data_IF_519915761393
#
_entry.id   IF_519915761393
#
_cell.length_a   1.000
_cell.length_b   1.000
_cell.length_c   1.000
_cell.angle_alpha   90.00
_cell.angle_beta   90.00
_cell.angle_gamma   90.00
#
_symmetry.space_group_name_H-M   'P 1'
#
loop_
_entity.id
_entity.type
_entity.pdbx_description
1 polymer ?
#
# COMPACT_ATOMS: atom_id res chain seq x y z
N UNK A 1 -0.57 -2.43 -23.00
CA UNK A 1 -1.15 -2.15 -21.80
C UNK A 1 -2.57 -2.93 -21.31
N UNK A 2 -3.52 -3.01 -22.19
CA UNK A 2 -4.56 -3.83 -21.99
C UNK A 2 -4.13 -5.00 -21.61
N UNK A 3 -3.10 -5.64 -22.64
CA UNK A 3 -2.51 -6.86 -22.07
C UNK A 3 -2.25 -7.52 -20.59
N UNK A 4 -1.68 -6.39 -19.91
CA UNK A 4 -1.29 -6.56 -18.54
C UNK A 4 -2.45 -6.62 -17.66
N UNK A 5 -3.40 -5.91 -17.96
CA UNK A 5 -4.84 -6.35 -16.84
C UNK A 5 -5.40 -7.58 -17.19
N UNK A 6 -5.36 -8.28 -18.27
CA UNK A 6 -5.71 -9.44 -18.88
C UNK A 6 -4.83 -10.29 -18.67
N UNK A 7 -3.90 -10.79 -18.10
CA UNK A 7 -2.79 -11.35 -17.51
C UNK A 7 -3.43 -12.45 -17.14
N UNK A 8 -3.04 -14.03 -17.41
CA UNK A 8 -3.51 -15.13 -16.69
C UNK A 8 -3.24 -15.01 -15.29
N UNK A 9 -4.36 -15.29 -14.30
CA UNK A 9 -3.92 -15.48 -12.72
C UNK A 9 -2.83 -16.14 -12.09
N UNK A 10 -2.44 -17.06 -12.65
CA UNK A 10 -1.30 -17.62 -12.59
C UNK A 10 0.86 -16.86 -13.69
N UNK A 11 0.01 -16.04 -14.48
CA UNK A 11 1.60 -15.58 -14.98
C UNK A 11 1.90 -14.51 -14.63
N UNK A 12 2.37 -13.90 -14.20
CA UNK A 12 3.00 -12.81 -13.59
C UNK A 12 4.60 -12.28 -14.35
N UNK A 13 4.64 -10.94 -14.24
CA UNK A 13 5.70 -10.69 -15.18
C UNK A 13 6.82 -10.41 -13.79
N UNK A 14 7.82 -10.81 -14.11
CA UNK A 14 9.38 -11.07 -12.90
C UNK A 14 10.01 -9.52 -13.38
N UNK A 15 9.79 -8.69 -12.62
CA UNK A 15 11.07 -7.48 -12.63
C UNK A 15 11.93 -7.85 -11.55
N UNK A 16 13.05 -7.31 -12.23
CA UNK A 16 14.58 -7.37 -11.56
C UNK A 16 14.61 -6.35 -11.13
N UNK A 17 15.11 -6.27 -10.09
CA UNK A 17 15.98 -5.39 -9.13
C UNK A 17 17.12 -5.22 -8.71
N UNK A 18 17.98 -4.10 -8.55
CA UNK A 18 19.18 -3.50 -7.81
C UNK A 18 19.51 -3.95 -6.71
N UNK A 19 20.81 -3.76 -6.26
CA UNK A 19 20.95 -3.47 -4.84
C UNK A 19 20.41 -3.00 -3.73
N UNK A 20 19.80 -1.95 -4.60
CA UNK A 20 19.04 -1.08 -3.45
C UNK A 20 17.34 -1.34 -3.68
N UNK A 21 17.08 -2.56 -4.18
CA UNK A 21 16.00 -2.71 -4.26
C UNK A 21 14.95 -1.81 -5.58
N UNK A 22 15.58 -1.15 -6.12
CA UNK A 22 15.02 -0.43 -7.22
C UNK A 22 14.87 -1.53 -8.53
N UNK A 23 13.35 -1.33 -9.30
CA UNK A 23 13.71 -1.94 -10.62
C UNK A 23 13.96 -1.67 -11.37
N UNK A 24 14.66 -2.93 -12.32
CA UNK A 24 15.48 -2.50 -13.35
C UNK A 24 15.25 -3.25 -14.95
N UNK A 25 15.40 -3.00 -15.90
CA UNK A 25 15.53 -3.58 -17.09
C UNK A 25 14.19 -3.31 -17.66
N UNK A 26 13.78 -3.71 -18.77
CA UNK A 26 12.59 -3.16 -19.61
C UNK A 26 11.38 -3.55 -18.87
N UNK A 27 11.39 -4.49 -17.93
CA UNK A 27 10.45 -4.90 -16.90
C UNK A 27 9.77 -4.49 -16.29
N UNK A 28 10.80 -3.44 -15.71
CA UNK A 28 10.47 -1.69 -15.10
C UNK A 28 9.71 -0.99 -15.58
N UNK A 29 10.22 -1.04 -16.95
CA UNK A 29 9.64 0.15 -17.82
C UNK A 29 7.92 -0.24 -17.63
N UNK A 30 7.95 -1.38 -18.11
CA UNK A 30 6.29 -1.55 -18.24
C UNK A 30 5.64 -1.87 -16.44
N UNK A 31 6.47 -2.13 -15.72
CA UNK A 31 5.58 -1.89 -14.35
C UNK A 31 5.40 -0.55 -14.25
N UNK A 32 5.94 0.73 -14.58
CA UNK A 32 6.20 2.13 -14.37
C UNK A 32 4.98 2.38 -15.29
N UNK A 33 4.33 1.80 -16.60
CA UNK A 33 3.62 2.06 -17.09
C UNK A 33 2.58 1.84 -16.56
N UNK A 34 2.28 0.68 -15.71
CA UNK A 34 1.03 -0.12 -15.12
C UNK A 34 0.92 0.60 -13.86
N UNK A 35 1.54 0.68 -12.82
CA UNK A 35 0.87 1.74 -11.78
C UNK A 35 0.93 3.50 -12.73
N UNK A 36 1.15 3.83 -13.72
CA UNK A 36 0.66 4.81 -14.67
C UNK A 36 -1.00 4.67 -14.80
N UNK A 37 -1.13 3.77 -15.01
CA UNK A 37 -2.92 2.90 -15.75
C UNK A 37 -3.74 2.90 -14.31
N UNK A 38 -3.08 2.40 -13.18
CA UNK A 38 -3.64 2.19 -11.78
C UNK A 38 -4.03 3.63 -11.49
N UNK A 39 -2.59 4.74 -11.52
CA UNK A 39 -2.81 6.33 -11.41
C UNK A 39 -4.23 7.27 -11.99
N UNK A 40 -4.31 6.34 -13.03
CA UNK A 40 -5.26 6.95 -14.28
C UNK A 40 -7.08 6.83 -13.76
N UNK A 41 -7.27 5.31 -13.45
CA UNK A 41 -8.23 4.64 -13.12
C UNK A 41 -8.94 5.09 -11.67
N UNK A 42 -9.61 6.34 -11.58
CA UNK A 42 -10.20 6.88 -10.38
C UNK A 42 -10.45 5.92 -9.69
N UNK A 43 -11.73 4.42 -9.71
CA UNK A 43 -12.00 3.70 -8.73
C UNK A 43 -11.14 2.92 -8.07
N UNK A 44 -10.05 3.10 -8.70
CA UNK A 44 -8.53 2.11 -7.57
C UNK A 44 -7.64 3.11 -6.86
N UNK A 45 -7.69 4.39 -8.00
CA UNK A 45 -7.09 5.32 -7.18
C UNK A 45 -7.85 6.69 -7.53
N UNK A 46 -8.32 7.21 -6.19
CA UNK A 46 -9.17 7.98 -6.37
C UNK A 46 -8.15 9.48 -6.64
N UNK A 47 -9.11 10.51 -7.16
CA UNK A 47 -8.68 11.71 -7.42
C UNK A 47 -9.32 12.76 -6.29
N UNK A 48 -10.35 12.53 -5.91
CA UNK A 48 -10.61 13.39 -4.60
C UNK A 48 -10.41 13.54 -3.79
N UNK A 49 -9.16 13.23 -3.44
CA UNK A 49 -8.57 13.62 -1.96
C UNK A 49 -7.23 14.74 -2.49
N UNK A 50 -6.87 15.17 -1.48
CA UNK A 50 -5.64 16.45 -1.30
C UNK A 50 -4.70 15.76 -1.32
N UNK A 51 -4.28 14.69 -0.11
CA UNK A 51 -2.96 14.61 -0.30
C UNK A 51 -3.18 12.73 -0.04
N UNK A 52 -2.25 12.39 -0.42
CA UNK A 52 -1.78 11.13 -0.51
C UNK A 52 -2.25 10.13 0.25
N UNK A 53 -1.54 10.83 1.36
CA UNK A 53 -1.22 9.98 2.79
C UNK A 53 -2.99 10.05 3.32
N UNK A 54 -3.69 10.91 3.09
CA UNK A 54 -5.37 10.88 3.57
C UNK A 54 -5.71 9.38 2.15
N UNK A 55 -5.41 8.62 1.72
CA UNK A 55 -6.43 7.95 0.95
C UNK A 55 -6.17 6.17 2.20
N UNK A 56 -7.52 5.96 2.00
CA UNK A 56 -7.71 4.77 2.91
C UNK A 56 -6.61 3.93 3.07
N UNK A 57 -6.28 3.42 4.12
CA UNK A 57 -5.47 2.17 4.08
C UNK A 57 -5.88 0.59 2.74
N UNK A 58 -7.07 0.73 2.81
CA UNK A 58 -7.43 -0.32 1.96
C UNK A 58 -7.58 0.32 0.81
N UNK A 59 -7.37 1.19 -0.07
CA UNK A 59 -7.03 1.64 -1.64
C UNK A 59 -5.57 1.39 -1.72
N UNK A 60 -4.74 1.56 -0.50
CA UNK A 60 -3.57 1.56 -0.69
C UNK A 60 -2.96 -0.10 -0.87
N UNK A 61 -3.60 -0.68 -0.09
CA UNK A 61 -3.63 -2.43 -0.48
C UNK A 61 -4.17 -3.01 -1.48
N UNK A 62 -5.43 -2.04 -1.66
CA UNK A 62 -5.79 -2.64 -3.36
C UNK A 62 -4.90 -2.23 -4.26
N UNK A 63 -4.37 -1.35 -4.10
CA UNK A 63 -3.29 -1.11 -5.56
C UNK A 63 -2.37 -2.03 -5.36
N UNK A 64 -1.64 -2.12 -3.85
CA UNK A 64 -0.55 -3.34 -3.57
C UNK A 64 -1.51 -4.84 -3.94
N UNK A 65 -2.50 -4.93 -4.10
CA UNK A 65 -2.73 -6.26 -4.47
C UNK A 65 -2.66 -6.30 -5.92
N UNK A 66 -3.43 -5.41 -6.48
CA UNK A 66 -3.48 -5.27 -8.64
C UNK A 66 -2.21 -5.43 -8.79
N UNK A 67 -0.83 -4.98 -8.21
CA UNK A 67 0.53 -4.69 -8.11
C UNK A 67 1.17 -6.18 -8.33
N UNK A 68 0.96 -6.81 -7.48
CA UNK A 68 1.85 -8.41 -7.09
C UNK A 68 0.33 -9.69 -7.77
N UNK A 69 -0.43 -9.19 -8.31
CA UNK A 69 -1.37 -10.23 -9.25
C UNK A 69 -0.19 -10.20 -10.46
N UNK A 70 -0.01 -9.07 -10.56
CA UNK A 70 0.10 -9.07 -12.27
C UNK A 70 1.76 -8.78 -12.47
N UNK A 71 2.72 -8.70 -11.29
CA UNK A 71 4.39 -8.65 -11.29
C UNK A 71 5.07 -9.50 -10.13
N UNK A 72 5.64 -9.96 -10.16
CA UNK A 72 6.78 -11.22 -9.56
C UNK A 72 8.04 -9.72 -9.19
N UNK A 73 7.70 -9.54 -7.95
CA UNK A 73 8.57 -8.30 -7.17
C UNK A 73 10.27 -9.17 -6.81
N UNK A 74 9.66 -10.44 -6.80
CA UNK A 74 10.92 -11.35 -5.65
C UNK A 74 11.25 -11.10 -4.92
N UNK A 75 10.72 -10.14 -3.80
CA UNK A 75 10.70 -9.32 -2.42
C UNK A 75 11.69 -8.70 -2.65
N UNK A 76 12.21 -8.02 -3.53
CA UNK A 76 13.13 -7.11 -3.46
C UNK A 76 13.19 -5.68 -3.60
N UNK A 77 11.65 -5.21 -4.41
CA UNK A 77 11.46 -4.16 -4.16
C UNK A 77 10.16 -3.69 -3.26
N UNK A 78 10.38 -2.50 -2.45
CA UNK A 78 9.33 -2.40 -0.92
C UNK A 78 7.97 -1.92 -1.76
N UNK A 79 6.83 -2.64 -0.84
CA UNK A 79 5.68 -1.67 -1.22
C UNK A 79 5.69 -0.51 -1.08
N UNK A 80 6.29 0.00 -0.21
CA UNK A 80 6.63 1.65 0.10
C UNK A 80 7.15 2.30 -1.03
N UNK A 81 7.57 1.98 -1.77
CA UNK A 81 8.48 2.46 -3.25
C UNK A 81 7.09 2.29 -4.39
N UNK A 82 6.54 1.36 -4.75
CA UNK A 82 5.16 0.96 -5.42
C UNK A 82 4.55 2.15 -5.13
N UNK A 83 4.18 2.54 -3.70
CA UNK A 83 3.23 3.41 -3.64
C UNK A 83 3.40 5.11 -3.67
N UNK A 84 4.80 4.75 -3.18
CA UNK A 84 5.73 6.20 -3.18
C UNK A 84 5.40 6.66 -4.68
N UNK A 85 5.21 5.31 -6.02
CA UNK A 85 5.50 6.08 -7.34
C UNK A 85 4.05 5.76 -7.90
N UNK A 86 2.98 5.47 -7.49
CA UNK A 86 1.59 5.80 -7.62
C UNK A 86 1.06 6.77 -7.38
N UNK A 87 1.86 7.32 -6.29
CA UNK A 87 1.54 8.70 -5.61
C UNK A 87 2.08 9.93 -6.55
N UNK A 88 3.17 9.74 -7.04
CA UNK A 88 3.44 10.60 -8.20
C UNK A 88 2.91 10.73 -9.51
N UNK A 89 2.94 9.58 -10.06
CA UNK A 89 2.02 9.26 -11.29
C UNK A 89 0.21 9.75 -11.15
N UNK A 90 -0.02 10.00 -9.67
CA UNK A 90 -1.56 10.49 -9.68
C UNK A 90 -1.11 11.81 -10.03
N UNK A 91 -0.36 12.47 -9.06
CA UNK A 91 0.08 13.77 -9.05
C UNK A 91 -0.04 14.29 -10.43
N UNK A 92 0.97 14.09 -11.29
CA UNK A 92 1.54 13.86 -12.73
C UNK A 92 0.08 13.83 -13.51
N UNK A 93 -0.79 12.90 -13.38
CA UNK A 93 -2.35 13.06 -14.07
C UNK A 93 -3.07 14.07 -13.65
N UNK A 94 -2.86 14.13 -12.20
CA UNK A 94 -3.64 15.71 -12.14
C UNK A 94 -3.00 16.88 -12.60
N UNK A 95 -1.86 16.88 -12.54
CA UNK A 95 -1.54 17.81 -13.69
C UNK A 95 -1.65 18.15 -14.67
N UNK A 96 -1.72 16.86 -15.17
CA UNK A 96 -2.23 17.05 -16.96
C UNK A 96 -3.50 17.61 -17.28
N UNK A 97 -4.27 16.68 -15.99
CA UNK A 97 -5.62 17.41 -16.24
C UNK A 97 -6.00 18.54 -15.93
N UNK A 98 -5.48 19.32 -15.08
CA UNK A 98 -5.15 20.76 -14.76
C UNK A 98 -4.75 21.87 -15.67
N UNK A 99 -3.94 21.16 -16.42
CA UNK A 99 -3.27 21.81 -17.46
C UNK A 99 -4.66 22.02 -18.98
N UNK A 100 -4.46 20.83 -18.87
CA UNK A 100 -5.40 20.06 -20.86
C UNK A 100 -7.00 20.75 -20.79
N UNK A 101 -7.56 20.34 -19.50
CA UNK A 101 -9.51 20.68 -19.44
C UNK A 101 -9.77 21.64 -18.40
N UNK A 102 -8.71 22.18 -17.70
CA UNK A 102 -9.22 23.36 -16.87
C UNK A 102 -8.47 24.73 -17.45
N UNK A 103 -7.34 24.99 -17.51
CA UNK A 103 -6.49 26.06 -17.65
C UNK A 103 -6.94 26.60 -18.83
N UNK A 104 -7.22 25.85 -19.87
CA UNK A 104 -7.54 26.19 -21.46
C UNK A 104 -9.22 26.82 -21.42
N UNK A 105 -9.93 26.17 -20.71
CA UNK A 105 -10.96 26.65 -20.43
C UNK A 105 -11.21 28.11 -19.62
N UNK A 106 -10.77 28.33 -18.97
CA UNK A 106 -10.45 29.46 -17.89
C UNK A 106 -9.99 30.31 -18.56
N UNK A 107 -8.93 30.24 -18.94
CA UNK A 107 -8.04 31.01 -20.23
C UNK A 107 -9.14 31.41 -21.47
N UNK A 108 -9.91 30.99 -22.00
CA UNK A 108 -11.07 30.82 -22.65
C UNK A 108 -12.17 31.86 -22.67
N UNK A 109 -12.41 32.07 -20.69
CA UNK A 109 -13.06 33.21 -20.22
C UNK A 109 -14.58 31.83 -19.56
N UNK A 110 -14.20 30.87 -20.10
CA UNK A 110 -15.81 29.71 -20.00
C UNK A 110 -16.27 29.71 -18.47
N UNK A 111 -17.38 29.55 -18.40
CA UNK A 111 -17.90 30.18 -16.79
C UNK A 111 -17.93 28.40 -16.23
N UNK A 112 -17.85 28.06 -14.80
CA UNK A 112 -17.18 27.03 -14.05
C UNK A 112 -18.35 25.96 -14.63
N UNK A 113 -19.41 25.90 -14.65
CA UNK A 113 -20.82 25.01 -15.31
C UNK A 113 -20.54 24.04 -16.42
N UNK A 114 -20.01 24.59 -17.34
CA UNK A 114 -19.60 24.57 -18.33
C UNK A 114 -18.07 23.60 -18.24
N UNK A 115 -17.06 23.77 -17.03
CA UNK A 115 -16.05 23.16 -16.79
C UNK A 115 -16.24 22.07 -16.42
N UNK A 116 -17.16 22.02 -15.08
CA UNK A 116 -17.92 20.92 -14.85
C UNK A 116 -18.50 19.83 -15.93
N UNK A 117 -19.40 20.29 -17.08
CA UNK A 117 -20.02 19.89 -18.17
C UNK A 117 -18.66 18.52 -18.72
N UNK A 118 -17.49 19.27 -18.93
CA UNK A 118 -16.53 19.01 -19.49
C UNK A 118 -15.47 18.36 -19.22
N UNK A 119 -16.03 17.21 -18.57
CA UNK A 119 -15.64 16.41 -17.65
C UNK A 119 -14.48 15.66 -19.05
N UNK A 120 -13.17 15.30 -18.45
CA UNK A 120 -12.35 14.75 -19.19
C UNK A 120 -12.42 13.23 -19.24
N UNK A 121 -12.20 12.40 -20.58
CA UNK A 121 -12.41 10.55 -20.53
C UNK A 121 -11.64 9.53 -19.39
N UNK A 122 -12.53 8.87 -18.80
CA UNK A 122 -12.17 7.86 -18.33
C UNK A 122 -12.11 8.41 -16.86
N UNK A 123 -12.59 9.94 -16.79
CA UNK A 123 -12.61 10.43 -14.74
C UNK A 123 -13.74 10.51 -14.44
N UNK A 124 -14.16 10.25 -13.27
CA UNK A 124 -14.88 10.22 -12.49
C UNK A 124 -16.16 11.59 -12.55
N UNK A 125 -17.06 11.89 -12.39
CA UNK A 125 -17.97 13.44 -12.66
C UNK A 125 -17.65 14.21 -10.95
N UNK A 126 -17.89 13.20 -9.90
CA UNK A 126 -17.38 14.05 -8.80
C UNK A 126 -15.78 13.87 -8.58
N UNK A 127 -14.76 13.61 -8.63
CA UNK A 127 -14.18 13.48 -9.15
C UNK A 127 -13.75 14.77 -9.83
N UNK A 128 -13.73 14.77 -10.68
CA UNK A 128 -13.37 16.30 -11.46
C UNK A 128 -13.89 17.34 -11.25
N UNK A 129 -15.04 17.14 -10.45
CA UNK A 129 -16.17 18.36 -10.21
C UNK A 129 -15.15 18.71 -8.68
N UNK A 130 -14.84 18.08 -7.79
CA UNK A 130 -13.99 18.00 -6.76
C UNK A 130 -12.41 19.00 -7.21
N UNK A 131 -11.90 18.17 -8.35
CA UNK A 131 -10.65 18.81 -8.71
C UNK A 131 -10.74 20.42 -8.81
N UNK A 132 -11.49 20.55 -10.09
CA UNK A 132 -11.96 21.93 -10.68
C UNK A 132 -12.07 22.82 -9.17
N UNK A 133 -12.99 22.63 -8.07
CA UNK A 133 -13.21 23.36 -7.32
C UNK A 133 -11.97 23.99 -6.75
N UNK A 134 -11.25 22.69 -6.09
CA UNK A 134 -9.75 22.30 -5.66
C UNK A 134 -8.90 23.91 -6.28
N UNK A 135 -8.97 23.53 -7.79
CA UNK A 135 -8.04 24.79 -8.44
C UNK A 135 -8.54 26.28 -8.58
N UNK A 136 -9.36 26.27 -8.57
CA UNK A 136 -10.18 27.37 -8.79
C UNK A 136 -9.93 28.15 -7.06
N UNK A 137 -9.27 28.08 -5.77
CA UNK A 137 -9.17 28.18 -4.96
C UNK A 137 -7.93 29.58 -5.08
N UNK A 138 -7.94 30.54 -4.43
CA UNK A 138 -6.57 31.21 -4.33
C UNK A 138 -5.27 30.80 -3.74
N UNK A 139 -5.73 29.73 -2.45
CA UNK A 139 -4.32 28.89 -2.32
C UNK A 139 -3.58 28.16 -3.48
N UNK A 140 -4.66 27.30 -4.27
CA UNK A 140 -4.01 26.42 -5.17
C UNK A 140 -3.20 27.69 -6.61
N UNK A 141 -3.92 28.64 -6.95
CA UNK A 141 -3.03 29.73 -7.49
C UNK A 141 -1.79 30.24 -6.91
N UNK A 142 -1.67 30.74 -5.80
CA UNK A 142 -0.30 30.78 -4.59
C UNK A 142 0.53 29.93 -4.96
N UNK A 143 0.21 28.68 -4.85
CA UNK A 143 1.21 27.26 -5.01
C UNK A 143 1.44 27.13 -6.40
N UNK A 144 0.72 26.96 -6.76
CA UNK A 144 1.35 27.26 -8.28
C UNK A 144 2.46 28.09 -9.10
N UNK A 145 2.17 29.27 -8.80
CA UNK A 145 3.46 30.49 -9.19
C UNK A 145 4.62 30.22 -8.56
N UNK A 146 4.83 29.73 -6.85
CA UNK A 146 6.21 29.42 -6.08
C UNK A 146 6.68 28.30 -7.12
N UNK A 147 5.67 27.09 -7.05
CA UNK A 147 6.17 26.14 -7.77
C UNK A 147 7.10 26.24 -9.54
N UNK A 148 6.12 27.29 -10.11
CA UNK A 148 6.90 27.49 -11.15
C UNK A 148 7.76 28.75 -11.31
N UNK A 149 8.04 29.34 -9.96
CA UNK A 149 9.38 30.50 -9.66
C UNK A 149 10.26 28.96 -10.07
N UNK A 150 10.07 28.00 -8.68
CA UNK A 150 11.27 27.03 -8.27
C UNK A 150 11.30 26.35 -9.68
N UNK A 151 11.10 25.93 -10.75
CA UNK A 151 11.09 25.29 -11.73
C UNK A 151 12.13 26.23 -13.09
N UNK A 152 11.98 27.25 -12.61
CA UNK A 152 13.00 28.25 -13.47
C UNK A 152 14.20 28.05 -12.98
N UNK A 153 14.46 27.72 -11.75
CA UNK A 153 15.69 27.30 -10.79
C UNK A 153 16.42 26.05 -11.32
N UNK A 154 15.69 25.26 -12.52
CA UNK A 154 16.31 24.12 -12.48
C UNK A 154 17.47 24.50 -13.83
N UNK A 155 18.94 24.11 -13.12
CA UNK A 155 20.23 24.24 -14.23
C UNK A 155 20.46 23.22 -15.39
N UNK A 156 19.96 22.02 -14.54
CA UNK A 156 20.44 20.96 -15.72
C UNK A 156 19.72 19.82 -15.71
N UNK A 157 18.69 19.76 -16.78
CA UNK A 157 17.50 19.44 -17.06
C UNK A 157 17.91 17.77 -17.70
N UNK A 158 17.94 16.99 -17.42
CA UNK A 158 17.99 15.21 -17.84
C UNK A 158 17.64 15.05 -18.91
N UNK A 159 17.79 14.17 -19.67
CA UNK A 159 18.01 13.47 -21.12
C UNK A 159 17.71 12.09 -21.19
N UNK A 160 17.97 11.29 -20.17
CA UNK A 160 17.41 10.23 -20.01
C UNK A 160 15.87 9.87 -20.09
N UNK A 161 15.94 9.23 -21.14
CA UNK A 161 14.69 8.79 -21.76
C UNK A 161 13.41 8.68 -20.71
N UNK A 162 12.19 8.00 -21.48
CA UNK A 162 11.33 6.87 -20.55
C UNK A 162 12.13 5.31 -19.65
N UNK A 163 13.49 5.72 -19.88
CA UNK A 163 14.39 4.84 -18.70
C UNK A 163 14.37 5.71 -17.28
N UNK A 164 14.05 5.09 -16.21
CA UNK A 164 14.36 5.40 -15.51
C UNK A 164 16.10 5.13 -14.71
N UNK A 165 16.31 5.85 -13.75
CA UNK A 165 17.81 6.41 -13.64
C UNK A 165 18.25 5.09 -13.06
N UNK A 166 17.85 4.12 -12.03
CA UNK A 166 18.07 3.14 -12.03
C UNK A 166 18.64 2.00 -12.83
N UNK A 167 18.03 2.07 -14.02
CA UNK A 167 18.09 1.39 -15.09
C UNK A 167 18.97 1.42 -16.18
N UNK A 168 19.08 2.83 -16.12
CA UNK A 168 20.24 3.49 -16.94
C UNK A 168 21.73 3.00 -15.93
N UNK A 169 21.96 2.98 -15.28
CA UNK A 169 23.26 2.99 -13.72
C UNK A 169 23.56 1.43 -13.83
N UNK A 170 22.13 0.96 -13.91
CA UNK A 170 22.21 -0.89 -13.95
C UNK A 170 22.99 -1.12 -15.26
N UNK A 171 22.63 -0.63 -16.27
CA UNK A 171 23.44 -0.89 -17.99
C UNK A 171 24.64 -0.07 -18.07
N UNK A 172 25.17 0.76 -16.72
CA UNK A 172 26.75 1.49 -17.11
C UNK A 172 27.10 0.81 -16.37
N UNK A 173 26.67 0.23 -15.54
CA UNK A 173 27.02 -1.04 -14.30
C UNK A 173 27.73 -2.37 -14.84
N UNK A 174 26.86 -3.00 -15.50
CA UNK A 174 27.01 -4.09 -16.27
C UNK A 174 28.31 -3.84 -17.52
N UNK A 175 28.36 -2.70 -18.00
CA UNK A 175 29.30 -2.53 -19.33
C UNK A 175 30.31 -2.41 -18.69
N UNK A 176 30.62 -1.50 -17.51
CA UNK A 176 32.25 -1.28 -17.20
C UNK A 176 32.26 -2.31 -15.95
N UNK A 177 31.27 -3.58 -15.34
CA UNK A 177 32.00 -4.28 -14.47
C UNK A 177 32.07 -3.59 -13.03
N UNK A 178 31.50 -2.35 -12.96
CA UNK A 178 31.65 -1.72 -11.50
C UNK A 178 30.47 -0.66 -11.89
N UNK A 179 30.31 -0.23 -10.34
CA UNK A 179 29.50 0.82 -10.19
C UNK A 179 29.77 2.10 -10.79
N UNK A 180 28.87 3.22 -11.57
CA UNK A 180 29.08 4.07 -11.77
C UNK A 180 29.51 5.33 -11.04
N UNK A 181 30.21 6.02 -10.89
CA UNK A 181 30.23 7.48 -10.06
C UNK A 181 29.47 8.02 -10.25
N UNK A 182 29.13 9.22 -9.21
CA UNK A 182 27.86 10.19 -9.65
C UNK A 182 28.21 11.34 -10.70
N UNK A 183 29.80 11.37 -10.76
CA UNK A 183 30.23 12.68 -12.22
C UNK A 183 29.60 11.60 -13.93
N UNK A 184 29.80 10.45 -13.49
CA UNK A 184 30.02 9.47 -14.56
C UNK A 184 27.69 8.94 -14.89
N UNK A 185 27.22 9.16 -13.44
CA UNK A 185 26.12 9.20 -13.59
C UNK A 185 25.49 10.20 -14.09
N UNK A 186 25.81 11.70 -13.67
CA UNK A 186 25.28 12.63 -14.14
C UNK A 186 25.73 12.72 -16.24
N UNK A 187 26.56 12.42 -16.19
CA UNK A 187 27.31 12.59 -18.11
C UNK A 187 26.29 11.68 -18.85
N UNK A 188 25.60 10.73 -17.89
CA UNK A 188 24.63 9.16 -19.14
C UNK A 188 23.80 9.93 -18.80
N UNK A 189 22.89 10.69 -17.80
CA UNK A 189 21.97 11.17 -17.44
C UNK A 189 21.66 12.81 -18.26
N UNK A 190 22.71 13.06 -18.70
CA UNK A 190 22.80 14.39 -19.97
C UNK A 190 23.35 14.58 -20.88
N UNK A 191 23.70 13.47 -21.83
CA UNK A 191 24.37 12.66 -23.20
C UNK A 191 23.01 13.09 -23.77
N UNK A 192 23.10 13.70 -24.89
CA UNK A 192 22.11 13.99 -25.89
C UNK A 192 21.55 12.68 -26.76
N UNK A 193 20.37 13.11 -27.19
CA UNK A 193 19.82 12.11 -28.20
C UNK A 193 20.00 11.38 -29.29
N UNK A 194 20.76 12.56 -30.07
CA UNK A 194 21.77 12.35 -31.56
C UNK A 194 22.26 11.18 -31.70
N UNK A 195 22.53 10.30 -30.72
CA UNK A 195 23.90 9.57 -30.40
C UNK A 195 25.21 10.37 -30.22
N UNK A 196 25.07 11.63 -30.23
CA UNK A 196 26.83 12.22 -29.93
C UNK A 196 26.75 12.44 -28.16
N UNK A 197 28.41 12.13 -28.09
CA UNK A 197 28.94 12.14 -26.63
C UNK A 197 28.71 13.67 -25.98
N UNK A 198 27.87 14.67 -26.83
CA UNK A 198 28.26 15.62 -26.22
C UNK A 198 26.60 15.91 -25.17
N UNK A 199 26.75 16.75 -24.05
CA UNK A 199 25.56 16.97 -23.20
C UNK A 199 24.58 17.74 -23.86
N UNK A 200 23.75 17.93 -23.34
CA UNK A 200 22.48 18.45 -23.70
C UNK A 200 22.35 19.99 -23.44
N UNK A 201 23.15 20.39 -22.91
CA UNK A 201 23.48 21.84 -22.60
C UNK A 201 24.25 22.79 -22.08
N UNK A 202 24.71 23.29 -23.52
CA UNK A 202 26.35 24.46 -22.55
C UNK A 202 26.17 24.46 -21.12
N UNK A 203 25.69 24.50 -20.26
CA UNK A 203 25.87 24.47 -19.19
C UNK A 203 26.37 23.35 -17.91
N UNK A 204 25.73 21.91 -18.94
CA UNK A 204 25.95 21.20 -18.41
C UNK A 204 27.27 20.46 -18.64
N UNK A 205 27.78 20.96 -19.96
CA UNK A 205 29.34 20.93 -20.73
C UNK A 205 30.34 21.34 -19.40
N UNK A 206 29.99 22.82 -19.48
CA UNK A 206 30.63 23.91 -18.73
C UNK A 206 31.57 23.09 -16.94
N UNK A 207 30.09 22.74 -16.73
CA UNK A 207 30.06 22.21 -14.91
C UNK A 207 30.65 20.73 -15.36
N UNK A 208 30.75 20.16 -16.15
CA UNK A 208 31.08 18.54 -15.81
C UNK A 208 32.27 18.67 -16.14
N UNK A 209 32.84 19.57 -17.46
CA UNK A 209 34.41 19.86 -17.81
C UNK A 209 35.39 20.24 -16.76
N UNK A 210 34.53 21.41 -16.06
CA UNK A 210 35.29 21.77 -14.83
C UNK A 210 34.96 20.62 -13.57
N UNK A 211 34.48 19.87 -13.11
CA UNK A 211 34.38 18.63 -12.31
C UNK A 211 35.51 17.62 -13.31
N UNK A 212 35.79 17.49 -14.42
CA UNK A 212 36.88 16.70 -14.73
C UNK A 212 38.11 17.06 -14.86
N UNK A 213 38.19 18.37 -14.65
CA UNK A 213 39.12 19.17 -14.42
C UNK A 213 40.28 19.22 -13.10
N UNK A 214 38.93 19.26 -12.20
CA UNK A 214 39.63 19.03 -10.58
C UNK A 214 39.55 17.59 -10.09
N UNK A 215 39.23 16.52 -10.90
CA UNK A 215 39.38 15.47 -11.33
C UNK A 215 41.12 14.68 -11.40
N UNK A 216 41.32 15.75 -12.68
CA UNK A 216 42.55 15.24 -13.36
C UNK A 216 43.81 16.17 -12.49
N UNK A 217 42.91 16.81 -11.70
CA UNK A 217 44.28 17.88 -10.61
C UNK A 217 44.06 17.13 -9.58
N UNK A 218 43.24 16.77 -9.16
CA UNK A 218 43.31 15.70 -8.04
C UNK A 218 44.20 14.24 -7.60
N UNK A 219 44.33 13.89 -9.19
CA UNK A 219 45.16 12.59 -8.77
C UNK A 219 46.13 12.81 -8.79
N UNK A 220 46.73 11.51 -7.94
CA UNK A 220 48.33 11.76 -8.03
C UNK A 220 49.39 11.24 -8.74
N UNK A 221 50.38 11.84 -9.32
CA UNK A 221 51.32 11.67 -10.73
C UNK A 221 51.89 10.50 -10.19
N UNK A 222 51.47 9.37 -10.73
CA UNK A 222 51.68 7.91 -10.79
C UNK A 222 53.55 7.15 -9.78
N UNK A 223 52.84 6.93 -8.66
CA UNK A 223 53.70 5.89 -7.95
C UNK A 223 53.33 5.06 -6.95
N UNK A 224 51.59 5.35 -6.66
CA UNK A 224 50.45 4.82 -5.88
C UNK A 224 50.04 3.81 -6.28
N UNK A 225 49.45 2.70 -5.69
CA UNK A 225 48.88 1.58 -6.06
C UNK A 225 47.17 1.97 -5.99
N UNK A 226 46.60 2.77 -6.82
CA UNK A 226 45.31 3.35 -6.77
C UNK A 226 44.66 2.61 -7.37
N UNK A 227 43.51 1.99 -6.28
CA UNK A 227 42.63 0.89 -6.94
C UNK A 227 41.69 1.45 -7.69
N UNK A 228 40.72 0.93 -8.76
CA UNK A 228 39.78 1.61 -9.43
C UNK A 228 38.81 2.07 -8.43
N UNK A 229 38.77 2.05 -7.25
CA UNK A 229 37.37 1.80 -5.86
C UNK A 229 37.79 3.54 -5.66
N UNK A 230 39.56 3.75 -5.23
CA UNK A 230 39.60 5.09 -4.77
C UNK A 230 39.32 6.10 -6.29
N UNK A 231 39.58 5.99 -7.21
CA UNK A 231 38.80 6.98 -8.41
C UNK A 231 37.66 6.79 -8.44
N UNK A 232 36.57 6.34 -7.71
CA UNK A 232 35.16 6.44 -7.61
C UNK A 232 34.93 7.37 -6.52
N UNK A 233 35.55 7.34 -5.26
CA UNK A 233 35.52 7.94 -3.81
C UNK A 233 35.90 9.20 -4.58
N UNK A 234 37.11 9.89 -5.37
CA UNK A 234 37.15 11.03 -5.58
C UNK A 234 36.57 12.02 -6.42
N UNK A 235 36.08 10.86 -7.35
CA UNK A 235 34.97 11.79 -8.31
C UNK A 235 33.75 11.92 -7.55
N UNK A 236 33.23 11.43 -6.97
CA UNK A 236 31.78 11.69 -6.02
C UNK A 236 32.33 12.66 -4.67
N UNK A 237 33.26 12.63 -4.49
CA UNK A 237 33.51 13.91 -3.12
C UNK A 237 33.67 15.35 -4.19
N UNK A 238 34.08 15.14 -5.54
CA UNK A 238 34.38 16.20 -6.37
C UNK A 238 32.56 16.93 -7.14
N UNK A 239 32.19 15.55 -7.67
CA UNK A 239 30.86 15.82 -7.62
C UNK A 239 29.76 16.88 -6.79
N UNK A 240 29.89 16.47 -5.29
CA UNK A 240 29.65 16.89 -4.50
C UNK A 240 29.78 18.47 -4.22
N UNK A 241 31.07 18.63 -4.52
CA UNK A 241 32.02 20.09 -4.23
C UNK A 241 31.27 20.73 -5.38
N UNK A 242 31.37 20.42 -7.03
CA UNK A 242 30.88 20.96 -7.88
C UNK A 242 29.13 21.38 -8.06
N UNK A 243 28.13 20.15 -8.05
CA UNK A 243 26.74 20.45 -7.87
C UNK A 243 26.57 20.49 -6.62
N UNK A 244 26.54 20.90 -6.09
CA UNK A 244 25.94 21.13 -4.22
C UNK A 244 25.97 19.72 -3.29
N UNK A 245 25.77 19.87 -2.42
CA UNK A 245 25.44 18.60 -1.50
C UNK A 245 23.81 18.49 -1.45
N UNK A 246 23.94 17.33 -1.74
CA UNK A 246 22.36 16.27 -1.67
C UNK A 246 21.18 17.27 -0.31
N UNK A 247 20.07 17.60 -0.68
CA UNK A 247 19.32 18.53 -0.24
C UNK A 247 18.47 17.61 0.65
N UNK A 248 17.86 17.73 1.70
CA UNK A 248 16.93 16.68 2.24
C UNK A 248 17.07 15.18 2.83
N UNK A 249 18.40 14.84 2.76
CA UNK A 249 18.82 13.69 2.91
C UNK A 249 18.56 12.04 1.51
N UNK A 250 18.04 13.19 0.50
CA UNK A 250 18.24 12.44 -1.10
C UNK A 250 18.93 12.45 -1.41
N UNK A 251 19.12 11.32 -2.87
CA UNK A 251 20.62 11.01 -3.40
C UNK A 251 19.78 11.47 -4.79
N UNK A 252 20.83 12.43 -5.62
CA UNK A 252 20.24 13.14 -6.81
C UNK A 252 21.14 12.04 -7.77
N UNK A 253 20.16 11.74 -9.06
CA UNK A 253 21.20 10.70 -9.56
C UNK A 253 20.67 9.14 -9.91
N UNK A 254 20.78 8.48 -8.33
CA UNK A 254 20.82 7.16 -7.99
C UNK A 254 18.70 6.65 -8.32
N UNK A 255 17.90 7.49 -8.62
CA UNK A 255 16.46 7.03 -8.76
C UNK A 255 15.62 7.23 -7.94
N UNK A 256 14.29 7.38 -7.97
CA UNK A 256 13.82 7.42 -7.04
C UNK A 256 13.92 6.28 -6.03
N UNK A 257 13.11 7.08 -4.87
CA UNK A 257 13.55 6.38 -3.40
C UNK A 257 14.71 6.34 -2.08
N UNK A 258 15.97 6.51 -3.44
CA UNK A 258 16.66 6.51 -3.28
C UNK A 258 17.74 7.80 -1.86
N UNK A 259 17.91 7.60 -0.66
CA UNK A 259 18.35 8.44 0.58
C UNK A 259 19.71 7.98 0.42
N UNK A 260 20.43 9.03 1.47
CA UNK A 260 21.94 8.97 1.95
C UNK A 260 21.95 7.61 2.68
N UNK A 261 20.72 7.42 3.43
CA UNK A 261 20.58 6.29 4.82
C UNK A 261 20.43 4.79 4.35
N UNK A 262 19.72 4.79 2.60
CA UNK A 262 20.00 3.67 1.85
C UNK A 262 21.09 3.28 1.25
N UNK A 263 21.76 4.14 0.82
CA UNK A 263 23.60 4.41 0.51
C UNK A 263 24.22 3.58 0.91
N UNK A 264 24.29 4.55 2.12
CA UNK A 264 25.66 4.57 3.01
C UNK A 264 25.36 3.63 4.38
N UNK A 265 24.31 3.40 4.59
CA UNK A 265 23.46 2.70 6.02
C UNK A 265 23.37 4.00 6.78
N UNK A 266 22.73 3.78 8.08
CA UNK A 266 22.56 4.17 8.86
C UNK A 266 23.36 5.03 10.01
N UNK A 267 24.30 4.15 9.55
CA UNK A 267 25.98 4.27 10.78
C UNK A 267 26.47 5.95 9.95
N UNK A 268 26.34 5.94 8.44
CA UNK A 268 27.62 6.95 7.89
C UNK A 268 26.42 7.92 8.00
N UNK A 269 25.37 8.57 7.94
CA UNK A 269 25.27 9.68 8.12
C UNK A 269 25.28 10.74 8.97
N UNK A 270 25.95 10.44 10.14
CA UNK A 270 26.30 11.12 11.44
C UNK A 270 27.64 11.76 11.26
N UNK A 271 28.67 11.65 10.75
CA UNK A 271 30.16 12.02 10.49
C UNK A 271 30.52 13.57 10.75
N UNK A 272 29.09 14.02 12.41
CA UNK A 272 29.53 15.16 12.19
C UNK A 272 28.73 15.92 13.51
N UNK A 273 28.59 14.70 14.70
CA UNK A 273 28.16 15.84 16.04
C UNK A 273 28.65 14.73 17.02
N UNK A 274 29.33 15.26 18.35
CA UNK A 274 29.82 14.42 19.27
C UNK A 274 28.57 13.83 20.05
N UNK A 275 27.97 13.44 19.60
CA UNK A 275 26.23 12.91 20.37
C UNK A 275 25.77 11.67 20.39
N UNK A 276 26.65 10.96 19.67
CA UNK A 276 26.18 10.08 19.02
C UNK A 276 26.39 8.34 20.18
N UNK A 277 27.20 8.66 21.06
CA UNK A 277 27.06 7.45 21.88
C UNK A 277 25.55 7.51 22.64
N UNK A 278 25.00 8.93 22.99
CA UNK A 278 24.10 8.86 24.25
C UNK A 278 22.76 8.84 22.89
N UNK A 279 22.64 9.23 22.12
CA UNK A 279 21.76 9.15 20.98
C UNK A 279 21.69 7.30 20.58
N UNK A 280 22.18 6.52 19.98
CA UNK A 280 22.56 5.22 20.42
C UNK A 280 21.91 4.02 21.41
N UNK A 281 22.78 4.85 22.76
CA UNK A 281 22.07 4.07 23.93
C UNK A 281 20.50 4.71 23.90
N UNK A 282 20.29 5.78 23.75
CA UNK A 282 18.50 6.18 24.26
C UNK A 282 17.96 5.56 23.10
N UNK A 283 18.52 4.64 22.18
CA UNK A 283 17.84 4.33 20.88
C UNK A 283 17.78 2.64 21.28
N UNK A 284 18.62 2.00 22.25
CA UNK A 284 18.73 0.58 22.86
C UNK A 284 17.52 0.80 23.74
N UNK A 285 18.31 1.37 24.52
CA UNK A 285 17.17 1.70 25.82
C UNK A 285 15.68 1.88 25.24
N UNK A 286 15.05 2.91 24.33
CA UNK A 286 13.81 2.75 23.65
C UNK A 286 13.29 1.36 23.13
N UNK A 287 14.13 0.92 22.07
CA UNK A 287 13.93 -0.61 21.81
C UNK A 287 13.82 -1.63 22.67
N UNK A 288 14.44 -1.74 24.02
CA UNK A 288 14.28 -2.67 24.80
C UNK A 288 12.88 -2.43 25.82
N UNK A 289 12.53 -0.98 25.65
CA UNK A 289 11.24 -0.96 26.43
C UNK A 289 9.87 -1.29 25.78
N UNK A 290 10.21 -0.94 24.17
CA UNK A 290 9.09 -1.20 23.49
C UNK A 290 9.01 -2.95 23.42
N UNK A 291 9.99 -3.79 23.27
CA UNK A 291 9.65 -5.23 23.84
C UNK A 291 9.61 -5.30 25.21
N UNK A 292 9.89 -4.82 26.25
CA UNK A 292 9.21 -5.48 27.25
C UNK A 292 7.59 -4.19 26.98
N UNK A 293 7.25 -4.10 26.44
CA UNK A 293 5.29 -3.30 26.20
C UNK A 293 5.22 -4.15 25.55
N UNK A 294 5.56 -4.51 24.53
CA UNK A 294 4.87 -5.77 23.60
C UNK A 294 4.56 -7.06 24.23
N UNK A 295 6.03 -7.40 25.14
CA UNK A 295 5.55 -8.73 25.55
C UNK A 295 4.04 -8.16 26.84
N UNK A 296 4.15 -7.42 27.54
CA UNK A 296 2.89 -7.18 28.62
C UNK A 296 2.07 -6.77 27.70
N UNK A 297 1.59 -6.25 26.62
CA UNK A 297 0.51 -6.37 25.64
C UNK A 297 -0.11 -7.90 25.45
N UNK A 298 0.89 -8.61 24.95
CA UNK A 298 0.87 -9.79 24.55
C UNK A 298 0.53 -10.80 25.87
N UNK A 299 0.93 -10.39 26.88
CA UNK A 299 0.46 -11.48 28.20
C UNK A 299 -0.91 -10.82 28.70
N UNK A 300 -1.03 -9.74 28.80
CA UNK A 300 -2.69 -8.94 28.85
C UNK A 300 -3.64 -9.65 27.91
N UNK A 301 -3.43 -9.51 27.05
CA UNK A 301 -4.41 -10.35 25.77
C UNK A 301 -4.48 -11.69 26.09
N UNK A 302 -3.69 -12.28 26.04
CA UNK A 302 -3.89 -13.92 26.46
C UNK A 302 -4.56 -14.09 27.60
N UNK A 303 -4.68 -13.23 29.19
CA UNK A 303 -5.12 -13.35 30.31
C UNK A 303 -6.43 -12.85 29.44
N UNK A 304 -6.73 -11.80 29.04
CA UNK A 304 -8.08 -11.74 28.78
C UNK A 304 -8.91 -12.72 27.80
N UNK A 305 -8.45 -12.83 26.92
CA UNK A 305 -8.93 -14.41 26.03
C UNK A 305 -9.37 -15.23 26.71
N UNK A 306 -8.37 -15.61 27.63
CA UNK A 306 -8.51 -17.05 28.31
C UNK A 306 -9.84 -16.91 29.59
N UNK A 307 -10.04 -15.42 29.98
CA UNK A 307 -11.09 -14.98 31.07
C UNK A 307 -12.57 -15.34 29.75
N UNK A 308 -12.10 -14.35 28.79
CA UNK A 308 -13.28 -14.48 27.89
C UNK A 308 -13.91 -15.85 27.53
N UNK A 309 -12.80 -17.21 27.17
CA UNK A 309 -13.22 -18.35 26.86
C UNK A 309 -13.62 -18.74 28.05
N UNK A 310 -13.39 -18.90 29.31
CA UNK A 310 -14.07 -19.59 30.60
C UNK A 310 -15.87 -18.99 30.86
N UNK A 311 -15.78 -17.36 30.61
CA UNK A 311 -16.85 -16.90 31.03
C UNK A 311 -18.31 -17.58 29.49
N UNK A 312 -17.81 -17.70 28.69
CA UNK A 312 -18.50 -18.26 27.30
C UNK A 312 -18.72 -19.60 27.79
N UNK A 313 -17.48 -20.50 28.26
CA UNK A 313 -18.11 -21.97 28.37
C UNK A 313 -19.20 -22.50 29.53
N UNK A 314 -18.41 -21.32 30.80
CA UNK A 314 -19.21 -21.32 32.10
C UNK A 314 -21.02 -20.91 31.56
N UNK A 315 -21.35 -19.90 30.80
CA UNK A 315 -22.92 -19.22 29.68
C UNK A 315 -23.03 -20.83 29.28
N UNK A 316 -22.08 -21.19 28.43
CA UNK A 316 -23.01 -22.18 27.38
C UNK A 316 -23.39 -23.97 28.88
N UNK A 317 -22.55 -23.93 29.37
CA UNK A 317 -23.24 -24.66 30.63
C UNK A 317 -24.51 -24.65 31.52
N UNK A 318 -24.45 -23.39 31.75
CA UNK A 318 -25.70 -23.15 32.49
C UNK A 318 -26.79 -22.93 31.19
N UNK A 319 -27.05 -22.46 30.11
CA UNK A 319 -27.57 -22.65 29.44
C UNK A 319 -28.05 -24.16 29.07
N UNK A 320 -27.06 -25.01 29.24
CA UNK A 320 -27.56 -26.16 28.82
C UNK A 320 -28.34 -27.09 29.61
N UNK A 321 -27.88 -26.66 31.17
CA UNK A 321 -28.72 -27.20 32.26
C UNK A 321 -30.45 -26.95 32.29
N UNK A 322 -30.34 -25.37 31.45
CA UNK A 322 -31.42 -24.88 32.11
C UNK A 322 -32.70 -25.39 30.83
N UNK A 323 -31.79 -26.10 29.25
CA UNK A 323 -32.40 -26.73 28.30
C UNK A 323 -33.05 -27.94 29.02
N UNK A 324 -32.28 -28.31 29.53
CA UNK A 324 -32.28 -30.32 29.96
C UNK A 324 -33.25 -29.54 31.41
N UNK A 325 -33.37 -28.90 31.93
CA UNK A 325 -34.22 -28.76 32.86
C UNK A 325 -35.50 -28.95 32.69
N UNK A 326 -35.91 -27.81 31.56
CA UNK A 326 -37.34 -27.66 30.63
C UNK A 326 -37.30 -28.53 30.08
N UNK A 327 -36.73 -29.57 29.36
CA UNK A 327 -37.36 -30.27 28.55
C UNK A 327 -37.68 -31.76 29.91
N UNK A 328 -36.70 -31.65 30.96
CA UNK A 328 -37.24 -32.75 31.96
C UNK A 328 -39.02 -32.83 32.10
N UNK A 329 -38.93 -31.11 32.66
CA UNK A 329 -40.52 -30.96 33.30
C UNK A 329 -41.36 -30.88 31.80
N UNK A 330 -41.20 -30.45 30.79
CA UNK A 330 -41.93 -30.83 29.19
C UNK A 330 -42.52 -32.27 29.34
N UNK A 331 -41.45 -33.22 29.84
CA UNK A 331 -41.69 -34.65 29.86
C UNK A 331 -42.91 -35.05 30.54
N UNK A 332 -42.68 -34.88 31.94
CA UNK A 332 -43.24 -35.02 32.77
C UNK A 332 -44.50 -34.64 32.90
N UNK A 333 -44.71 -33.15 32.37
CA UNK A 333 -45.99 -33.12 32.47
C UNK A 333 -47.00 -33.75 31.32
N UNK A 334 -46.33 -34.56 30.01
CA UNK A 334 -46.99 -34.85 28.98
C UNK A 334 -46.86 -36.45 29.75
N UNK A 335 -46.43 -37.10 30.67
CA UNK A 335 -46.46 -37.96 30.91
C UNK A 335 -47.24 -38.09 32.11
N UNK A 336 -48.12 -36.94 32.74
CA UNK A 336 -49.02 -36.72 33.54
C UNK A 336 -50.43 -36.58 33.05
N UNK A 337 -50.11 -36.19 31.98
CA UNK A 337 -51.20 -36.38 30.72
C UNK A 337 -51.51 -37.17 30.18
N UNK A 338 -50.89 -38.46 29.47
CA UNK A 338 -51.10 -39.53 29.10
C UNK A 338 -51.46 -40.99 30.43
N UNK A 339 -51.04 -40.70 31.99
CA UNK A 339 -51.50 -41.16 32.76
C UNK A 339 -53.24 -40.87 33.14
N UNK A 340 -53.43 -39.43 33.27
CA UNK A 340 -55.31 -39.56 33.42
C UNK A 340 -55.90 -39.88 31.89
N UNK A 341 -55.08 -39.58 31.20
CA UNK A 341 -56.00 -40.42 29.94
C UNK A 341 -56.28 -41.77 29.83
N UNK A 342 -55.62 -42.64 30.08
CA UNK A 342 -55.23 -43.65 30.64
C UNK A 342 -56.14 -43.95 31.86
N UNK A 343 -56.28 -43.48 32.53
CA UNK A 343 -57.07 -43.75 33.90
C UNK A 343 -58.92 -43.43 33.18
N UNK A 344 -58.57 -42.13 32.52
CA UNK A 344 -59.97 -42.29 32.55
C UNK A 344 -60.78 -43.28 30.98
N UNK A 345 -59.97 -43.71 30.22
CA UNK A 345 -60.59 -45.02 29.78
C UNK A 345 -60.86 -46.19 30.15
N UNK A 346 -59.83 -46.13 31.91
CA UNK A 346 -60.11 -47.64 32.47
C UNK A 346 -61.53 -47.11 33.06
N UNK A 347 -61.70 -46.25 33.66
CA UNK A 347 -62.78 -45.69 34.58
C UNK A 347 -64.22 -45.92 33.74
N UNK A 348 -63.72 -45.15 32.15
CA UNK A 348 -65.19 -45.64 31.10
C UNK A 348 -65.45 -47.10 31.06
N UNK A 349 -64.48 -47.98 30.43
CA UNK A 349 -64.35 -49.04 30.67
C UNK A 349 -65.33 -50.16 31.53
N UNK A 350 -64.88 -49.29 32.64
CA UNK A 350 -66.00 -50.00 34.06
C UNK A 350 -67.01 -49.63 34.02
N UNK A 351 -67.45 -48.99 33.76
CA UNK A 351 -68.76 -47.87 33.32
C UNK A 351 -69.49 -48.51 32.88
N UNK A 352 -69.06 -48.70 31.27
CA UNK A 352 -69.54 -49.36 30.21
C UNK A 352 -69.79 -51.07 30.53
N UNK A 353 -68.88 -51.51 31.38
CA UNK A 353 -69.25 -53.03 31.84
C UNK A 353 -70.39 -53.21 32.63
N UNK A 354 -70.20 -52.00 33.65
CA UNK A 354 -71.16 -51.84 34.84
C UNK A 354 -72.82 -52.00 34.15
N UNK A 355 -72.86 -51.19 33.53
CA UNK A 355 -73.84 -50.35 32.55
C UNK A 355 -74.73 -52.26 31.59
N UNK A 356 -73.61 -52.32 31.09
CA UNK A 356 -73.62 -53.82 30.75
C UNK A 356 -74.35 -55.13 31.49
N UNK A 357 -73.81 -55.35 32.67
CA UNK A 357 -74.23 -56.36 33.75
C UNK A 357 -75.81 -55.67 34.60
N UNK A 358 -75.72 -54.50 34.36
CA UNK A 358 -76.94 -53.90 34.99
C UNK A 358 -78.22 -53.95 34.43
N UNK A 359 -77.56 -54.08 32.55
CA UNK A 359 -79.15 -54.53 31.59
C UNK A 359 -79.21 -56.15 31.87
N UNK A 360 -78.71 -56.93 31.82
CA UNK A 360 -78.19 -58.39 31.63
C UNK A 360 -78.97 -58.79 33.14
N UNK A 361 -79.37 -58.16 34.52
CA UNK A 361 -79.86 -57.97 35.39
C UNK A 361 -81.16 -58.07 35.19
N UNK A 362 -81.64 -56.59 34.30
CA UNK A 362 -83.17 -56.11 34.33
C UNK A 362 -83.43 -57.24 33.40
N UNK A 363 -82.52 -57.40 32.58
CA UNK A 363 -83.51 -58.72 30.94
C UNK A 363 -83.92 -59.77 31.88
N UNK A 364 -83.13 -60.19 33.21
CA UNK A 364 -83.11 -61.78 33.86
C UNK A 364 -84.61 -60.93 34.24
N UNK A 365 -84.55 -60.43 35.51
CA UNK A 365 -85.60 -60.15 36.39
C UNK A 365 -86.82 -59.93 35.04
N UNK A 366 -86.99 -59.15 34.12
CA UNK A 366 -88.01 -58.60 33.07
C UNK A 366 -89.02 -60.30 32.57
N UNK A 367 -87.87 -61.39 32.49
CA UNK A 367 -88.08 -63.21 31.64
C UNK A 367 -88.82 -63.79 33.12
N UNK A 368 -88.27 -63.65 34.72
CA UNK A 368 -88.68 -63.66 35.51
C UNK A 368 -89.97 -63.69 36.04
N UNK A 369 -90.67 -62.47 35.21
CA UNK A 369 -91.96 -61.75 35.78
C UNK A 369 -93.33 -62.04 34.96
N UNK A 370 -92.69 -63.07 33.92
CA UNK A 370 -93.54 -63.00 32.60
C UNK A 370 -94.07 -64.69 32.76
N UNK A 371 -94.05 -65.43 33.81
CA UNK A 371 -94.87 -66.47 34.17
C UNK A 371 -96.00 -67.16 34.86
#
# INVERSE_FOLDING_TARGET
MKDIWNLQPETRIVVDANQYGQPIGKEASKLAEFLGTIARTGSICPLNTKHWKHLSKYVLENILRIVHEKFDLQGKVEDSDILSHVGNLRKEFKSTLKTRYYKEMVQEGRPIEEIYENNPPGVHDDQWKWLVERWGTPQAGAQSEKVKESRTKVRYAHTARNIGYATLNAQCAEKEGREPSRLEQFRFQHLRKDGSDKLNSEASEQVYDEACKMVKDSMPTLESSFAPQDNIVLENEIYTQVFDPDKNGKMLGYGRGMTKSRLFGYGSVTRGSQSTSAISTLIEKMSAKHVEQIQTIQAEQAVQEKTLLEEAESRFRTEAAERETHLIAEAEERFMKLTEIQEAKFMEMMDAREKKYKALINECMAKGMSK
#
